data_IF_560993722177
#
_entry.id   IF_560993722177
#
_cell.length_a   1.000
_cell.length_b   1.000
_cell.length_c   1.000
_cell.angle_alpha   90.00
_cell.angle_beta   90.00
_cell.angle_gamma   90.00
#
_symmetry.space_group_name_H-M   'P 1'
#
loop_
_entity.id
_entity.type
_entity.pdbx_description
1 polymer ?
#
# COMPACT_ATOMS: atom_id res chain seq x y z
N UNK A 1 -18.03 28.27 -41.41
CA UNK A 1 -17.63 26.85 -41.50
C UNK A 1 -17.42 26.08 -39.97
N UNK A 2 -17.94 25.60 -39.43
CA UNK A 2 -17.88 24.89 -38.38
C UNK A 2 -16.59 23.70 -38.37
N UNK A 3 -15.65 23.39 -38.30
CA UNK A 3 -14.28 22.71 -37.83
C UNK A 3 -14.99 21.93 -36.79
N UNK A 4 -15.60 20.32 -37.60
CA UNK A 4 -15.69 19.49 -36.91
C UNK A 4 -14.36 18.74 -36.20
N UNK A 5 -13.69 19.15 -35.18
CA UNK A 5 -12.90 18.35 -34.45
C UNK A 5 -13.30 16.88 -33.92
N UNK A 6 -13.04 16.28 -34.89
CA UNK A 6 -13.24 14.45 -34.07
C UNK A 6 -12.51 14.24 -33.45
N UNK A 7 -12.01 14.33 -32.45
CA UNK A 7 -11.07 14.37 -31.23
C UNK A 7 -11.29 12.62 -31.00
N UNK A 8 -10.55 11.53 -31.22
CA UNK A 8 -10.15 10.27 -30.84
C UNK A 8 -9.80 10.69 -30.03
N UNK A 9 -10.19 10.26 -28.62
CA UNK A 9 -9.39 10.09 -27.55
C UNK A 9 -8.58 8.40 -27.45
N UNK A 10 -7.78 8.90 -28.12
CA UNK A 10 -6.95 7.37 -27.80
C UNK A 10 -6.90 7.06 -26.13
N UNK A 11 -7.81 5.89 -25.83
CA UNK A 11 -7.29 5.68 -23.92
C UNK A 11 -5.81 5.46 -23.70
N UNK A 12 -5.73 6.13 -22.80
CA UNK A 12 -4.12 6.13 -21.97
C UNK A 12 -4.09 4.68 -21.52
N UNK A 13 -3.65 3.95 -22.32
CA UNK A 13 -3.27 2.46 -21.68
C UNK A 13 -2.71 2.41 -20.33
N UNK A 14 -1.38 3.50 -20.65
CA UNK A 14 -0.61 3.58 -19.41
C UNK A 14 -1.11 4.06 -18.31
N UNK A 15 -2.17 4.78 -18.69
CA UNK A 15 -2.82 5.15 -16.80
C UNK A 15 -3.77 4.16 -16.82
N UNK A 16 -4.52 3.64 -17.09
CA UNK A 16 -5.00 2.29 -16.99
C UNK A 16 -4.15 1.03 -16.62
N UNK A 17 -3.18 0.74 -16.88
CA UNK A 17 -2.30 -0.42 -16.18
C UNK A 17 -1.38 0.10 -14.92
N UNK A 18 -1.40 1.55 -14.24
CA UNK A 18 -0.86 2.32 -13.60
C UNK A 18 -2.04 1.80 -12.63
N UNK A 19 -3.52 2.42 -12.82
CA UNK A 19 -4.79 2.11 -12.21
C UNK A 19 -4.86 0.61 -11.18
N UNK A 20 -5.02 -0.11 -12.59
CA UNK A 20 -4.95 -1.80 -11.98
C UNK A 20 -3.81 -1.78 -11.19
N UNK A 21 -2.72 -1.61 -11.49
CA UNK A 21 -1.54 -1.94 -10.53
C UNK A 21 -1.48 -1.40 -9.22
N UNK A 22 -2.02 -0.45 -9.21
CA UNK A 22 -2.44 0.28 -7.86
C UNK A 22 -3.73 0.00 -6.90
N UNK A 23 -4.16 -0.36 -7.85
CA UNK A 23 -5.85 -1.17 -7.38
C UNK A 23 -5.50 -2.54 -6.46
N UNK A 24 -4.74 -3.45 -7.36
CA UNK A 24 -4.23 -4.73 -6.59
C UNK A 24 -3.02 -4.56 -6.11
N UNK A 25 -2.28 -3.66 -5.67
CA UNK A 25 -1.45 -3.64 -4.76
C UNK A 25 -2.67 -2.91 -3.06
N UNK A 26 -3.64 -2.61 -3.34
CA UNK A 26 -4.56 -1.82 -2.17
C UNK A 26 -5.23 -3.02 -1.82
N UNK A 27 -6.05 -4.17 -3.06
CA UNK A 27 -6.48 -5.41 -2.62
C UNK A 27 -5.71 -6.33 -1.80
N UNK A 28 -4.40 -6.41 -2.22
CA UNK A 28 -3.37 -7.04 -1.56
C UNK A 28 -3.32 -6.46 0.23
N UNK A 29 -3.15 -5.05 0.33
CA UNK A 29 -3.02 -4.86 1.88
C UNK A 29 -4.57 -4.79 2.25
N UNK A 30 -5.39 -4.82 1.87
CA UNK A 30 -6.92 -5.01 2.64
C UNK A 30 -6.74 -6.00 3.17
N UNK A 31 -6.50 -7.09 2.07
CA UNK A 31 -6.67 -8.27 2.66
C UNK A 31 -5.94 -9.22 3.82
N UNK A 32 -4.88 -8.67 3.04
CA UNK A 32 -3.39 -9.05 4.44
C UNK A 32 -4.29 -8.31 5.93
N UNK A 33 -4.74 -6.70 5.60
CA UNK A 33 -4.92 -6.30 7.12
C UNK A 33 -6.17 -6.94 8.00
N UNK A 34 -7.01 -7.99 7.01
CA UNK A 34 -7.86 -8.57 7.63
C UNK A 34 -7.57 -9.67 8.19
N UNK A 35 -7.28 -10.22 7.56
CA UNK A 35 -6.52 -11.16 7.93
C UNK A 35 -5.46 -11.34 9.30
N UNK A 36 -5.19 -10.36 9.49
CA UNK A 36 -4.24 -9.46 10.74
C UNK A 36 -4.72 -9.38 11.80
N UNK A 37 -6.20 -8.37 11.64
CA UNK A 37 -6.95 -8.21 12.69
C UNK A 37 -7.96 -9.44 12.77
N UNK A 38 -8.30 -10.07 11.72
CA UNK A 38 -8.93 -11.70 12.75
C UNK A 38 -7.94 -12.94 13.67
N UNK A 39 -6.66 -12.77 13.05
CA UNK A 39 -6.14 -13.61 13.88
C UNK A 39 -5.67 -12.60 15.71
N UNK A 40 -5.69 -10.98 15.29
CA UNK A 40 -5.50 -10.59 16.52
C UNK A 40 -6.86 -10.77 17.61
N UNK A 41 -7.53 -10.62 17.17
CA UNK A 41 -8.80 -10.95 17.45
C UNK A 41 -9.13 -12.55 18.19
N UNK A 42 -8.73 -13.25 17.14
CA UNK A 42 -8.66 -14.38 17.77
C UNK A 42 -8.00 -15.32 18.80
N UNK A 43 -6.92 -14.38 18.74
CA UNK A 43 -5.92 -14.44 19.99
C UNK A 43 -6.00 -13.55 21.07
N UNK A 44 -6.63 -12.92 21.08
CA UNK A 44 -6.64 -11.47 21.97
C UNK A 44 -5.41 -10.57 22.18
N UNK A 45 -4.55 -10.91 21.30
CA UNK A 45 -3.17 -10.27 21.69
C UNK A 45 -3.05 -9.61 20.18
N UNK A 46 -3.77 -8.21 20.06
CA UNK A 46 -3.33 -7.22 18.87
C UNK A 46 -1.66 -6.70 18.68
N UNK A 47 -0.81 -6.59 19.92
CA UNK A 47 0.92 -6.47 20.05
C UNK A 47 1.26 -7.41 19.23
N UNK A 48 1.05 -8.77 19.68
CA UNK A 48 1.87 -9.49 19.23
C UNK A 48 1.93 -10.18 17.55
N UNK A 49 0.62 -9.95 17.01
CA UNK A 49 0.29 -9.60 15.71
C UNK A 49 1.34 -8.97 15.10
N UNK A 50 0.70 -7.49 15.68
CA UNK A 50 1.70 -6.43 14.95
C UNK A 50 2.94 -5.88 15.16
N UNK A 51 3.99 -6.79 15.65
CA UNK A 51 4.91 -7.26 16.09
C UNK A 51 5.48 -8.18 15.16
N UNK A 52 4.74 -9.20 14.89
CA UNK A 52 5.27 -10.81 14.23
C UNK A 52 4.94 -10.34 12.46
N UNK A 53 3.84 -9.09 12.46
CA UNK A 53 4.00 -8.95 10.71
C UNK A 53 4.89 -7.64 10.70
N UNK A 54 5.01 -7.03 11.44
CA UNK A 54 6.35 -5.86 11.40
C UNK A 54 7.64 -6.63 11.31
N UNK A 55 8.06 -7.41 12.25
CA UNK A 55 9.06 -8.54 11.81
C UNK A 55 9.14 -9.09 10.31
N UNK A 56 8.23 -9.86 9.92
CA UNK A 56 7.77 -10.26 8.58
C UNK A 56 7.95 -9.44 7.45
N UNK A 57 7.68 -8.16 7.69
CA UNK A 57 7.92 -7.27 6.64
C UNK A 57 9.42 -6.71 6.81
N UNK A 58 9.98 -5.80 7.66
CA UNK A 58 11.43 -5.59 7.55
C UNK A 58 12.47 -6.63 7.15
N UNK A 59 12.16 -7.85 7.58
CA UNK A 59 13.14 -9.12 6.92
C UNK A 59 12.84 -9.40 5.63
N UNK A 60 11.98 -9.45 5.17
CA UNK A 60 11.54 -9.35 3.77
C UNK A 60 11.91 -8.22 2.58
N UNK A 61 11.42 -7.30 3.27
CA UNK A 61 12.21 -5.96 2.42
C UNK A 61 13.32 -5.58 2.70
N UNK A 62 14.64 -5.98 3.55
CA UNK A 62 15.83 -5.95 3.55
C UNK A 62 15.91 -7.06 2.82
N UNK A 63 15.77 -7.82 2.39
CA UNK A 63 15.93 -9.27 1.34
C UNK A 63 16.06 -8.63 -0.08
N UNK A 64 14.44 -8.28 -0.40
CA UNK A 64 14.24 -7.43 -1.17
C UNK A 64 14.73 -6.39 -1.54
N UNK A 65 15.48 -5.53 -1.24
CA UNK A 65 15.36 -4.08 -1.17
C UNK A 65 16.46 -3.88 -0.92
N UNK A 66 17.20 -4.47 0.00
CA UNK A 66 18.07 -3.74 0.95
C UNK A 66 17.96 -2.99 2.38
N UNK A 67 18.68 -2.83 3.24
CA UNK A 67 18.65 -2.12 4.43
C UNK A 67 17.95 -1.11 3.82
N UNK A 68 18.53 -0.32 3.50
CA UNK A 68 18.83 1.30 3.20
C UNK A 68 17.31 1.55 2.97
N UNK A 69 16.38 1.31 1.74
CA UNK A 69 15.29 1.34 0.86
C UNK A 69 14.21 1.11 2.15
N UNK A 70 14.19 -0.28 2.52
CA UNK A 70 13.52 -0.94 3.72
C UNK A 70 13.23 0.51 5.18
N UNK A 71 14.27 1.08 5.18
CA UNK A 71 14.01 2.21 6.21
C UNK A 71 13.66 2.84 6.16
N UNK A 72 14.12 3.33 4.83
CA UNK A 72 13.55 4.64 4.30
C UNK A 72 11.43 4.48 4.28
N UNK A 73 11.52 3.16 3.63
CA UNK A 73 9.46 2.61 3.40
C UNK A 73 9.30 2.90 5.06
N UNK A 74 9.93 2.32 6.22
CA UNK A 74 9.05 1.78 7.13
C UNK A 74 8.92 3.64 7.76
N UNK A 75 9.77 4.71 7.41
CA UNK A 75 10.19 5.78 8.00
C UNK A 75 8.74 6.29 7.31
N UNK A 76 8.75 6.23 5.84
CA UNK A 76 7.25 7.15 5.17
C UNK A 76 5.97 6.76 5.64
N UNK A 77 6.12 5.15 5.75
CA UNK A 77 4.80 4.88 6.88
C UNK A 77 4.24 5.33 7.71
N UNK A 78 5.60 5.29 9.04
CA UNK A 78 5.26 6.42 10.07
C UNK A 78 4.62 7.71 9.82
N UNK A 79 5.32 8.43 9.26
CA UNK A 79 5.53 10.41 8.61
C UNK A 79 4.14 9.60 8.43
N UNK A 80 3.66 9.17 7.31
CA UNK A 80 2.28 9.22 6.49
C UNK A 80 1.28 8.92 8.16
N UNK A 81 1.30 8.02 8.92
CA UNK A 81 0.62 7.76 10.07
C UNK A 81 0.25 9.40 10.83
N UNK A 82 1.56 9.68 11.26
CA UNK A 82 1.41 10.91 12.10
C UNK A 82 0.55 12.27 11.29
N UNK A 83 1.11 12.32 9.96
CA UNK A 83 0.09 12.85 9.15
C UNK A 83 -0.82 13.15 8.88
N UNK A 84 -1.67 11.91 8.97
CA UNK A 84 -2.87 11.55 9.17
C UNK A 84 -3.39 11.64 10.10
N UNK A 85 -3.53 11.43 11.85
CA UNK A 85 -3.29 12.29 12.62
C UNK A 85 -3.56 13.74 13.26
N UNK A 86 -2.60 14.22 12.61
CA UNK A 86 -2.67 16.11 12.70
C UNK A 86 -3.83 16.64 11.69
N UNK A 87 -4.24 15.91 10.97
CA UNK A 87 -6.00 16.22 10.13
C UNK A 87 -7.01 15.76 10.39
N UNK A 88 -6.75 14.92 11.61
CA UNK A 88 -8.13 14.39 12.34
C UNK A 88 -8.19 15.60 13.74
#
# INVERSE_FOLDING_TARGET
MSINTNIIQFPNKLKQLQEDKKKKILHIRDEIEKVLSNYSNIYGDEWAVVLAAGRFSSMRLQQLEGSKKSTEFFLDCIKTQENSRINQ
#
